data_IF_365665108354
#
_entry.id   IF_365665108354
#
_cell.length_a   1.000
_cell.length_b   1.000
_cell.length_c   1.000
_cell.angle_alpha   90.00
_cell.angle_beta   90.00
_cell.angle_gamma   90.00
#
_symmetry.space_group_name_H-M   'P 1'
#
loop_
_entity.id
_entity.type
_entity.pdbx_description
1 polymer ?
#
# COMPACT_ATOMS: atom_id res chain seq x y z
N UNK A 1 -18.52 11.04 11.18
CA UNK A 1 -17.04 11.32 11.29
C UNK A 1 -16.51 9.65 11.45
N UNK A 2 -15.88 8.78 10.55
CA UNK A 2 -15.26 7.35 10.84
C UNK A 2 -14.01 7.32 11.66
N UNK A 3 -13.93 6.31 12.60
CA UNK A 3 -13.11 6.60 13.43
C UNK A 3 -12.54 4.67 13.56
N UNK A 4 -11.54 4.60 13.19
CA UNK A 4 -11.13 2.94 12.95
C UNK A 4 -10.16 2.79 13.60
N UNK A 5 -9.28 1.46 14.35
CA UNK A 5 -8.47 0.95 14.28
C UNK A 5 -8.02 0.00 13.87
N UNK A 6 -6.73 0.01 13.15
CA UNK A 6 -6.02 -0.74 13.13
C UNK A 6 -6.11 -2.38 13.35
N UNK A 7 -6.70 -2.72 14.73
CA UNK A 7 -6.71 -4.06 15.44
C UNK A 7 -7.70 -4.60 14.77
N UNK A 8 -8.75 -3.81 14.88
CA UNK A 8 -10.12 -3.96 14.54
C UNK A 8 -9.90 -5.20 13.13
N UNK A 9 -9.39 -4.38 12.21
CA UNK A 9 -9.34 -4.48 10.87
C UNK A 9 -8.57 -6.42 10.19
N UNK A 10 -7.88 -6.66 11.31
CA UNK A 10 -6.74 -7.64 11.08
C UNK A 10 -7.75 -8.70 11.31
N UNK A 11 -7.36 -9.55 10.60
CA UNK A 11 -8.24 -11.38 10.25
C UNK A 11 -9.83 -10.61 10.09
N UNK A 12 -10.09 -9.84 8.98
CA UNK A 12 -11.39 -9.06 8.91
C UNK A 12 -11.45 -9.65 7.22
N UNK A 13 -12.30 -9.44 6.54
CA UNK A 13 -12.11 -9.15 4.75
C UNK A 13 -11.81 -8.04 4.44
N UNK A 14 -11.45 -6.88 5.02
CA UNK A 14 -10.79 -5.68 5.06
C UNK A 14 -9.07 -5.62 5.03
N UNK A 15 -8.39 -7.24 5.95
CA UNK A 15 -7.23 -7.35 5.81
C UNK A 15 -6.67 -8.75 4.59
N UNK A 16 -6.70 -7.54 3.38
CA UNK A 16 -6.16 -9.02 2.28
C UNK A 16 -4.97 -8.48 2.38
N UNK A 17 -3.96 -9.99 2.24
CA UNK A 17 -2.93 -10.65 2.44
C UNK A 17 -3.04 -11.65 0.64
N UNK A 18 -1.18 -11.63 0.59
CA UNK A 18 -0.88 -12.63 -1.27
C UNK A 18 0.40 -12.84 -0.61
N UNK A 19 1.05 -13.66 -1.72
CA UNK A 19 1.93 -14.14 -0.98
C UNK A 19 3.02 -13.07 -1.08
N UNK A 20 2.98 -11.88 -1.52
CA UNK A 20 3.63 -10.98 -1.44
C UNK A 20 3.52 -10.07 -0.74
N UNK A 21 2.48 -9.73 -0.03
CA UNK A 21 2.05 -8.47 0.70
C UNK A 21 0.62 -8.62 1.44
N UNK A 22 0.73 -7.84 2.01
CA UNK A 22 -0.24 -7.52 2.81
C UNK A 22 -0.99 -5.90 2.99
N UNK A 23 -2.46 -6.08 3.24
CA UNK A 23 -2.81 -4.33 2.86
C UNK A 23 -4.27 -4.36 3.64
N UNK A 24 -4.17 -3.92 4.92
CA UNK A 24 -5.07 -3.14 5.58
C UNK A 24 -6.09 -2.14 5.24
N UNK A 25 -7.29 -2.36 4.77
CA UNK A 25 -8.00 -1.54 4.45
C UNK A 25 -9.13 -0.48 4.96
N UNK A 26 -8.63 0.47 5.88
CA UNK A 26 -8.83 1.25 6.63
C UNK A 26 -10.23 2.32 5.92
N UNK A 27 -10.51 2.48 4.51
CA UNK A 27 -11.13 3.17 4.00
C UNK A 27 -10.82 2.79 2.91
N UNK A 28 -12.56 2.76 2.20
CA UNK A 28 -12.69 2.10 0.87
C UNK A 28 -13.85 3.39 0.27
N UNK A 29 -14.09 3.00 -1.05
CA UNK A 29 -14.81 4.13 -1.69
C UNK A 29 -16.13 3.76 -1.29
N UNK A 30 -16.88 2.49 -0.49
CA UNK A 30 -18.08 2.87 0.04
C UNK A 30 -18.41 3.95 1.14
N UNK A 31 -16.71 4.22 2.11
CA UNK A 31 -16.70 5.07 2.83
C UNK A 31 -17.20 6.77 2.64
N UNK A 32 -17.48 7.19 1.24
CA UNK A 32 -17.60 8.49 0.56
C UNK A 32 -16.80 9.71 1.11
N UNK A 33 -15.56 9.27 1.09
CA UNK A 33 -14.49 10.12 1.33
C UNK A 33 -14.19 10.58 0.19
N UNK A 34 -14.32 10.26 -1.38
CA UNK A 34 -13.50 10.73 -2.22
C UNK A 34 -12.34 9.91 -2.24
N UNK A 35 -11.70 8.77 -1.77
CA UNK A 35 -10.29 8.01 -1.66
C UNK A 35 -10.39 7.26 -0.78
N UNK A 36 -9.87 6.21 -0.80
CA UNK A 36 -9.16 5.22 -0.23
C UNK A 36 -7.88 5.35 0.98
N UNK A 37 -8.01 4.58 1.87
CA UNK A 37 -6.59 4.04 2.44
C UNK A 37 -6.30 3.34 3.40
N UNK A 38 -5.28 2.47 2.92
CA UNK A 38 -4.40 1.36 3.05
C UNK A 38 -3.39 1.13 3.89
N UNK A 39 -3.03 0.82 4.98
CA UNK A 39 -1.60 0.47 5.56
C UNK A 39 -1.08 -1.62 5.03
N UNK A 40 -0.12 -1.09 4.38
CA UNK A 40 0.42 -2.13 3.10
C UNK A 40 1.54 -2.98 4.09
N UNK A 41 1.77 -3.82 4.00
CA UNK A 41 3.23 -4.14 4.47
C UNK A 41 3.57 -5.36 3.08
N UNK A 42 4.99 -5.16 2.71
CA UNK A 42 5.18 -6.08 1.20
C UNK A 42 6.32 -6.50 2.17
N UNK A 43 6.32 -7.86 1.79
CA UNK A 43 6.80 -8.98 2.51
C UNK A 43 8.43 -8.63 2.07
N UNK A 44 9.36 -8.82 3.15
CA UNK A 44 10.90 -9.25 2.78
C UNK A 44 11.21 -10.23 1.63
N UNK A 45 12.20 -9.62 0.63
CA UNK A 45 12.42 -11.09 -0.14
C UNK A 45 11.55 -10.89 -1.18
N UNK A 46 10.58 -10.66 -1.38
CA UNK A 46 9.44 -10.57 -2.25
C UNK A 46 9.75 -10.03 -3.74
N UNK A 47 8.63 -9.72 -4.89
CA UNK A 47 8.57 -8.76 -5.88
C UNK A 47 7.19 -8.83 -6.47
N UNK A 48 6.60 -7.26 -6.08
CA UNK A 48 5.14 -7.29 -6.61
C UNK A 48 4.93 -6.12 -8.02
N UNK A 49 4.30 -6.89 -9.37
CA UNK A 49 4.15 -5.78 -10.19
C UNK A 49 3.04 -5.35 -9.93
N UNK A 50 3.13 -4.09 -9.77
CA UNK A 50 1.59 -2.93 -9.70
C UNK A 50 1.32 -2.13 -11.05
N UNK A 51 0.03 -2.39 -11.60
CA UNK A 51 -0.12 -1.29 -12.78
C UNK A 51 -1.76 -0.48 -12.01
N UNK A 52 -1.56 0.26 -12.18
CA UNK A 52 -2.77 1.47 -11.57
C UNK A 52 -2.95 2.21 -12.91
N UNK A 53 -3.98 1.48 -13.41
CA UNK A 53 -4.92 1.77 -14.53
C UNK A 53 -5.66 3.25 -14.18
N UNK A 54 -6.86 2.87 -13.79
CA UNK A 54 -7.67 3.08 -13.25
C UNK A 54 -7.69 4.70 -12.04
N UNK A 55 -6.69 4.83 -11.39
CA UNK A 55 -7.19 5.48 -10.50
C UNK A 55 -5.16 5.92 -9.79
N UNK A 56 -5.09 7.04 -9.42
CA UNK A 56 -4.14 7.59 -8.48
C UNK A 56 -3.56 7.42 -7.47
N UNK A 57 -2.57 7.31 -6.96
CA UNK A 57 -1.97 6.45 -5.92
C UNK A 57 -0.90 7.43 -5.16
N UNK A 58 -0.79 7.43 -3.87
CA UNK A 58 0.65 8.04 -3.33
C UNK A 58 0.87 6.66 -2.50
N UNK A 59 1.94 6.29 -2.19
CA UNK A 59 2.58 5.62 -1.03
C UNK A 59 3.73 6.22 -0.19
N UNK A 60 3.77 6.38 1.01
CA UNK A 60 4.37 7.03 1.92
C UNK A 60 5.25 5.76 2.68
N UNK A 61 6.06 5.61 2.89
CA UNK A 61 7.32 4.83 3.86
C UNK A 61 7.21 5.40 5.34
N UNK A 62 6.67 4.27 6.06
CA UNK A 62 6.82 4.84 7.72
C UNK A 62 7.69 3.64 8.28
N UNK A 63 8.25 2.50 7.20
CA UNK A 63 9.12 1.87 8.51
C UNK A 63 9.97 0.61 7.38
N UNK A 64 11.15 0.10 7.48
CA UNK A 64 11.79 -0.76 6.07
C UNK A 64 12.02 -0.16 5.40
N UNK A 65 12.76 -0.45 4.18
CA UNK A 65 13.56 -0.68 3.23
C UNK A 65 13.01 -1.29 1.95
N UNK A 66 13.14 -1.14 0.96
CA UNK A 66 12.55 -1.52 -0.16
C UNK A 66 12.78 -0.92 -1.64
N UNK A 67 12.55 -1.05 -2.72
CA UNK A 67 13.11 -0.32 -3.72
C UNK A 67 11.63 -0.32 -4.85
N UNK A 68 11.63 0.54 -5.74
CA UNK A 68 10.40 0.56 -7.00
C UNK A 68 11.52 1.17 -8.11
N UNK A 69 11.00 0.24 -9.28
CA UNK A 69 11.45 -0.32 -10.25
C UNK A 69 10.66 0.63 -11.05
N UNK A 70 10.92 1.43 -12.11
CA UNK A 70 9.92 1.46 -13.11
C UNK A 70 10.34 0.48 -14.35
N UNK A 71 9.08 -0.15 -14.73
CA UNK A 71 9.34 -0.54 -16.31
C UNK A 71 8.24 0.79 -17.24
N UNK A 72 9.09 0.11 -18.69
CA UNK A 72 10.30 -0.08 -19.06
C UNK A 72 11.29 0.60 -19.00
N UNK A 73 11.50 1.57 -17.85
CA UNK A 73 12.68 2.32 -17.56
C UNK A 73 14.21 1.98 -17.74
N UNK A 74 13.36 1.09 -16.51
CA UNK A 74 14.60 0.16 -15.56
C UNK A 74 15.09 1.43 -14.57
N UNK A 75 14.66 2.43 -14.12
CA UNK A 75 14.68 3.30 -12.58
C UNK A 75 14.25 2.82 -11.46
N UNK A 76 15.22 2.92 -10.66
CA UNK A 76 15.12 1.92 -9.50
C UNK A 76 15.58 3.21 -8.54
N UNK A 77 14.32 3.31 -7.65
CA UNK A 77 14.54 4.19 -6.39
C UNK A 77 14.47 3.43 -4.94
N UNK A 78 15.62 4.03 -4.14
CA UNK A 78 15.53 3.21 -3.11
C UNK A 78 14.23 3.99 -1.86
N UNK A 79 13.46 2.75 -0.96
CA UNK A 79 12.22 3.44 -0.65
C UNK A 79 13.03 2.97 0.97
N UNK A 80 12.65 4.06 1.86
CA UNK A 80 13.68 4.15 3.06
C UNK A 80 12.37 5.22 4.04
N UNK A 81 12.23 4.74 5.01
CA UNK A 81 10.96 5.64 6.00
C UNK A 81 11.32 7.29 6.14
N UNK A 82 10.30 7.69 5.75
CA UNK A 82 10.38 9.13 4.97
C UNK A 82 10.09 9.34 3.82
N UNK A 83 10.34 8.38 2.46
CA UNK A 83 10.17 8.18 1.58
C UNK A 83 8.44 7.93 1.11
N UNK A 84 8.21 9.54 -0.10
CA UNK A 84 6.75 9.10 -0.81
C UNK A 84 7.09 9.29 -2.13
N UNK A 85 6.27 7.59 -3.24
CA UNK A 85 6.30 8.37 -4.59
C UNK A 85 4.83 8.33 -5.29
N UNK A 86 4.63 8.65 -5.73
CA UNK A 86 3.19 8.80 -6.44
C UNK A 86 3.38 8.63 -8.00
#
# INVERSE_FOLDING_TARGET
>A
MIVRQLQDILNTESDVQTETWASRRLLLQEDGMGFSMHETTIFAGTQTHIWYKNHLEAVYCVQGEGEVELIPSGEVYKITPGTLYA
#
